data_IF_361162370258
#
_entry.id   IF_361162370258
#
_cell.length_a   1.000
_cell.length_b   1.000
_cell.length_c   1.000
_cell.angle_alpha   90.00
_cell.angle_beta   90.00
_cell.angle_gamma   90.00
#
_symmetry.space_group_name_H-M   'P 1'
#
loop_
_entity.id
_entity.type
_entity.pdbx_description
1 polymer ?
#
# COMPACT_ATOMS: atom_id res chain seq x y z
N UNK A 1 19.18 28.12 2.35
CA UNK A 1 18.57 26.50 1.55
C UNK A 1 19.30 26.12 0.76
N UNK A 2 19.56 25.01 -0.04
CA UNK A 2 20.40 24.26 -0.68
C UNK A 2 21.27 23.26 -0.30
N UNK A 3 21.97 23.05 -1.03
CA UNK A 3 22.66 21.54 -1.40
C UNK A 3 24.01 22.60 -1.22
N UNK A 4 25.28 21.84 -0.21
CA UNK A 4 26.46 22.67 0.11
C UNK A 4 27.20 21.13 -0.04
N UNK A 5 28.54 21.30 -0.57
CA UNK A 5 29.96 20.39 -0.39
C UNK A 5 30.18 20.26 0.40
N UNK A 6 31.10 19.66 1.00
CA UNK A 6 32.06 19.82 1.70
C UNK A 6 33.28 19.17 1.69
N UNK A 7 34.72 19.78 1.45
CA UNK A 7 35.65 19.31 1.21
C UNK A 7 36.39 18.86 1.96
N UNK A 8 36.37 17.45 2.38
CA UNK A 8 36.99 16.86 3.81
C UNK A 8 38.96 17.05 3.77
N UNK A 9 39.39 17.50 2.63
CA UNK A 9 40.78 17.62 1.82
C UNK A 9 41.54 18.83 2.17
N UNK A 10 40.05 20.01 2.25
CA UNK A 10 40.80 21.32 2.03
C UNK A 10 39.51 22.07 3.35
N UNK A 11 39.07 21.58 4.24
CA UNK A 11 37.88 22.10 4.80
C UNK A 11 37.26 22.33 4.57
N UNK A 12 36.86 23.13 3.80
CA UNK A 12 36.17 24.43 2.86
C UNK A 12 34.39 23.24 2.31
N UNK A 13 33.49 24.74 2.48
CA UNK A 13 32.16 24.33 1.46
C UNK A 13 31.88 25.04 0.73
N UNK A 14 31.25 24.36 -0.38
CA UNK A 14 31.06 24.83 -1.60
C UNK A 14 29.50 25.31 -1.86
N UNK A 15 28.88 25.67 -2.03
CA UNK A 15 27.19 25.80 -2.42
C UNK A 15 27.32 25.43 -3.42
N UNK A 16 25.98 24.40 -3.99
CA UNK A 16 25.91 24.05 -5.33
C UNK A 16 24.44 24.50 -5.71
N UNK A 17 24.67 24.92 -7.27
CA UNK A 17 23.81 26.25 -7.10
C UNK A 17 22.65 25.09 -8.08
N UNK A 18 23.22 24.29 -9.06
CA UNK A 18 22.14 23.88 -9.60
C UNK A 18 21.18 23.22 -9.35
N UNK A 19 21.05 22.88 -7.92
CA UNK A 19 20.17 21.87 -7.59
C UNK A 19 18.81 24.23 -7.33
N UNK A 20 19.64 24.63 -7.67
CA UNK A 20 18.56 26.04 -6.74
C UNK A 20 19.03 26.56 -5.40
N UNK A 21 18.49 27.45 -4.97
CA UNK A 21 18.79 27.92 -3.57
C UNK A 21 18.22 28.18 -2.48
N UNK A 22 17.04 27.90 -2.94
CA UNK A 22 15.60 28.02 -1.91
C UNK A 22 14.81 26.43 -2.27
N UNK A 23 15.70 25.12 -3.07
CA UNK A 23 14.54 24.38 -2.95
C UNK A 23 15.15 23.40 -1.53
N UNK A 24 13.78 23.06 -0.79
CA UNK A 24 13.91 22.08 0.39
C UNK A 24 14.23 20.70 -0.52
N UNK A 25 14.59 20.27 0.48
CA UNK A 25 16.05 19.30 0.06
C UNK A 25 15.27 18.09 0.93
N UNK A 26 14.80 17.18 0.37
CA UNK A 26 13.85 16.16 0.84
C UNK A 26 15.15 14.68 1.49
N UNK A 27 15.54 14.19 0.31
CA UNK A 27 16.53 13.10 0.28
C UNK A 27 17.22 13.31 -0.95
N UNK A 28 18.77 12.61 -0.61
CA UNK A 28 19.69 12.61 -1.17
C UNK A 28 20.58 10.98 -1.28
N UNK A 29 20.49 10.72 -2.42
CA UNK A 29 20.97 8.87 -2.83
C UNK A 29 22.27 8.77 -4.16
N UNK A 30 23.03 8.66 -3.19
CA UNK A 30 24.25 7.54 -4.60
C UNK A 30 23.73 6.74 -5.06
N UNK A 31 23.66 6.53 -6.19
CA UNK A 31 23.21 5.28 -6.86
C UNK A 31 24.55 4.46 -7.20
N UNK A 32 23.89 3.17 -7.81
CA UNK A 32 25.25 1.87 -7.77
C UNK A 32 25.93 2.83 -9.61
N UNK A 33 25.30 3.28 -10.33
CA UNK A 33 25.33 3.85 -11.96
C UNK A 33 26.03 5.08 -11.90
N UNK A 34 27.09 5.43 -10.50
CA UNK A 34 27.62 6.72 -10.12
C UNK A 34 26.68 7.93 -10.76
N UNK A 35 25.50 8.11 -10.16
CA UNK A 35 24.29 8.91 -10.22
C UNK A 35 24.68 9.81 -8.75
N UNK A 36 24.31 10.82 -8.39
CA UNK A 36 23.96 11.43 -7.54
C UNK A 36 22.43 12.15 -7.70
N UNK A 37 21.73 11.25 -6.79
CA UNK A 37 19.85 12.00 -6.83
C UNK A 37 19.43 12.64 -5.63
N UNK A 38 18.95 13.76 -6.24
CA UNK A 38 18.32 14.93 -4.95
C UNK A 38 16.79 15.11 -5.51
N UNK A 39 16.06 14.47 -4.27
CA UNK A 39 14.80 14.65 -4.32
C UNK A 39 13.99 16.36 -3.17
N UNK A 40 13.12 16.78 -3.86
CA UNK A 40 12.97 18.11 -3.43
C UNK A 40 11.49 18.19 -3.12
N UNK A 41 11.46 19.57 -2.44
CA UNK A 41 9.57 19.47 -2.48
C UNK A 41 9.17 20.49 -3.10
N UNK A 42 8.26 20.21 -4.53
CA UNK A 42 7.75 21.65 -5.17
C UNK A 42 8.91 21.51 -6.08
N UNK A 43 10.26 21.00 -6.16
CA UNK A 43 11.02 21.64 -7.70
C UNK A 43 11.45 20.44 -8.37
N UNK A 44 10.86 19.09 -8.30
CA UNK A 44 10.98 18.00 -9.02
C UNK A 44 12.07 17.24 -8.21
N UNK A 45 12.82 16.71 -9.42
CA UNK A 45 14.08 15.91 -9.16
C UNK A 45 15.19 16.58 -9.61
N UNK A 46 16.39 16.26 -9.57
CA UNK A 46 17.88 16.85 -9.96
C UNK A 46 18.42 14.91 -9.30
N UNK A 47 19.47 15.00 -10.96
CA UNK A 47 20.61 13.92 -10.75
C UNK A 47 21.29 14.68 -11.75
N UNK A 48 22.76 14.35 -10.35
CA UNK A 48 24.15 14.70 -11.28
C UNK A 48 24.64 13.51 -11.41
N UNK A 49 25.22 13.05 -12.58
CA UNK A 49 25.90 12.21 -13.09
C UNK A 49 27.79 12.33 -13.10
N UNK A 50 28.23 11.22 -12.06
CA UNK A 50 29.78 12.18 -11.95
C UNK A 50 30.74 11.66 -13.43
N UNK A 51 30.19 10.81 -14.32
CA UNK A 51 31.11 10.40 -15.44
C UNK A 51 31.43 11.76 -16.07
N UNK A 52 30.18 12.41 -16.45
CA UNK A 52 30.72 13.47 -17.38
C UNK A 52 30.43 14.91 -16.67
N UNK A 53 29.96 14.87 -15.28
CA UNK A 53 29.58 15.91 -14.35
C UNK A 53 28.63 17.01 -15.15
N UNK A 54 27.49 16.14 -15.61
CA UNK A 54 26.21 17.02 -15.63
C UNK A 54 25.14 16.86 -14.82
N UNK A 55 23.89 18.18 -14.95
CA UNK A 55 23.22 18.08 -13.80
C UNK A 55 22.20 18.11 -15.12
N UNK A 56 20.94 16.97 -14.63
CA UNK A 56 20.04 16.74 -15.22
C UNK A 56 18.13 17.20 -13.81
N UNK A 57 17.99 18.34 -14.42
CA UNK A 57 16.60 18.48 -13.62
C UNK A 57 15.15 17.92 -14.73
N UNK A 58 14.45 16.94 -13.59
CA UNK A 58 13.45 16.08 -14.00
C UNK A 58 12.02 16.96 -13.27
N UNK A 59 10.83 17.35 -13.81
CA UNK A 59 10.00 18.23 -13.56
C UNK A 59 8.62 17.66 -14.01
N UNK A 60 7.69 17.10 -13.36
CA UNK A 60 6.13 16.93 -13.61
C UNK A 60 5.66 17.33 -14.86
N UNK A 61 5.60 16.74 -15.98
CA UNK A 61 4.68 17.65 -16.72
C UNK A 61 3.95 16.94 -17.42
N UNK A 62 2.24 16.67 -17.05
CA UNK A 62 1.18 16.09 -17.51
C UNK A 62 0.77 15.55 -18.95
N UNK A 63 1.54 16.64 -19.96
CA UNK A 63 1.53 16.14 -21.52
C UNK A 63 2.74 15.91 -21.81
N UNK A 64 3.90 15.69 -21.05
CA UNK A 64 5.36 14.65 -21.46
C UNK A 64 4.53 13.06 -20.75
N UNK A 65 4.43 12.32 -21.29
CA UNK A 65 4.36 10.71 -21.32
C UNK A 65 6.55 10.60 -20.50
N UNK A 66 6.04 9.95 -19.70
CA UNK A 66 7.46 9.80 -18.78
C UNK A 66 8.29 10.64 -18.41
N UNK A 67 7.67 11.72 -17.90
CA UNK A 67 7.95 12.44 -16.96
C UNK A 67 7.56 11.97 -15.25
N UNK A 68 8.11 12.81 -14.36
CA UNK A 68 8.37 11.95 -13.15
C UNK A 68 6.99 12.61 -12.42
N UNK A 69 6.59 11.51 -11.33
CA UNK A 69 4.73 11.59 -10.97
C UNK A 69 4.70 12.59 -10.47
N UNK A 70 5.77 13.14 -9.38
CA UNK A 70 5.02 14.37 -8.85
C UNK A 70 6.61 15.22 -8.93
N UNK A 71 6.20 16.58 -8.58
CA UNK A 71 7.53 17.47 -8.44
C UNK A 71 7.69 17.48 -6.64
N UNK A 72 6.95 17.08 -5.94
CA UNK A 72 7.30 16.43 -4.56
C UNK A 72 7.73 15.38 -4.33
N UNK A 73 8.89 15.17 -4.14
CA UNK A 73 9.56 13.99 -4.42
C UNK A 73 10.26 14.11 -2.76
N UNK A 74 9.74 13.08 -1.59
CA UNK A 74 9.85 12.79 -0.68
C UNK A 74 11.56 11.73 -0.26
N UNK A 75 11.13 10.35 -0.84
CA UNK A 75 12.47 9.75 -0.61
C UNK A 75 12.62 9.16 -1.89
N UNK A 76 13.81 8.25 -1.86
CA UNK A 76 14.86 8.13 -2.87
C UNK A 76 15.02 6.83 -2.15
N UNK A 77 15.59 5.40 -3.37
CA UNK A 77 15.73 4.27 -2.52
C UNK A 77 15.87 3.50 -3.58
N UNK A 78 17.13 2.79 -3.67
CA UNK A 78 17.69 1.69 -4.52
C UNK A 78 17.68 0.40 -4.57
N UNK A 79 16.85 -0.42 -5.37
CA UNK A 79 16.67 -1.56 -4.82
C UNK A 79 18.38 -2.67 -4.53
N UNK A 80 17.71 -4.03 -4.40
CA UNK A 80 19.41 -5.06 -4.51
C UNK A 80 19.26 -5.03 -5.77
N UNK A 81 18.33 -5.34 -6.98
CA UNK A 81 18.66 -4.98 -8.41
C UNK A 81 18.81 -3.90 -8.83
N UNK A 82 19.58 -2.50 -8.28
CA UNK A 82 19.93 -1.52 -9.06
C UNK A 82 18.50 -1.07 -9.61
N UNK A 83 17.34 -0.77 -9.31
CA UNK A 83 16.18 -0.18 -9.50
C UNK A 83 16.08 0.79 -8.55
N UNK A 84 16.11 2.41 -9.16
CA UNK A 84 15.85 3.16 -7.91
C UNK A 84 13.75 3.58 -7.97
N UNK A 85 13.74 3.90 -7.03
CA UNK A 85 12.44 3.98 -6.46
C UNK A 85 12.45 5.35 -5.62
N UNK A 86 11.04 6.29 -6.30
CA UNK A 86 10.81 7.62 -5.61
C UNK A 86 10.05 7.55 -4.94
N UNK A 87 9.37 8.01 -3.96
CA UNK A 87 8.41 7.82 -3.11
C UNK A 87 7.74 9.59 -3.11
N UNK A 88 7.09 9.70 -2.86
CA UNK A 88 6.22 11.13 -3.83
C UNK A 88 5.28 11.48 -2.77
N UNK A 89 5.29 12.85 -2.32
CA UNK A 89 3.83 13.59 -1.65
C UNK A 89 2.32 13.47 -2.84
N UNK A 90 1.62 12.41 -2.80
CA UNK A 90 0.20 12.43 -3.85
C UNK A 90 0.47 11.45 -4.77
N UNK A 91 1.16 10.90 -5.64
CA UNK A 91 1.56 10.89 -6.11
C UNK A 91 2.11 8.87 -6.31
N UNK A 92 2.07 8.77 -5.14
CA UNK A 92 2.64 6.90 -4.83
C UNK A 92 4.09 6.81 -5.19
N UNK A 93 4.00 5.67 -5.74
CA UNK A 93 5.79 5.23 -6.02
C UNK A 93 5.93 5.34 -7.58
N UNK A 94 7.01 5.75 -7.40
CA UNK A 94 7.21 6.35 -9.69
C UNK A 94 9.06 5.29 -9.17
N UNK A 95 9.33 4.63 -10.49
CA UNK A 95 10.67 4.18 -11.04
C UNK A 95 11.50 5.01 -12.56
N UNK A 96 12.61 4.89 -11.96
CA UNK A 96 13.21 5.41 -13.67
C UNK A 96 14.02 4.65 -14.17
N UNK A 97 13.61 4.54 -15.52
CA UNK A 97 14.34 3.67 -16.56
C UNK A 97 15.72 4.29 -17.16
N UNK A 98 16.63 3.29 -17.28
CA UNK A 98 17.79 3.99 -17.34
C UNK A 98 18.28 4.46 -18.52
N UNK A 99 17.70 3.17 -19.45
CA UNK A 99 17.47 2.89 -20.83
C UNK A 99 17.08 3.96 -21.88
N UNK A 100 15.63 4.57 -21.30
CA UNK A 100 14.72 5.45 -21.95
C UNK A 100 14.71 6.87 -21.39
N UNK A 101 15.53 6.88 -20.15
CA UNK A 101 15.63 8.18 -18.83
C UNK A 101 13.90 8.67 -18.76
N UNK A 102 13.09 8.06 -18.25
CA UNK A 102 11.95 8.14 -18.75
C UNK A 102 11.43 7.52 -16.85
N UNK A 103 10.48 7.93 -16.43
CA UNK A 103 9.44 7.48 -15.28
C UNK A 103 8.06 6.97 -15.30
N UNK A 104 8.02 5.99 -14.70
CA UNK A 104 6.89 5.57 -14.77
C UNK A 104 5.99 5.13 -13.14
N UNK A 105 5.07 5.48 -13.43
CA UNK A 105 4.21 4.67 -11.83
C UNK A 105 4.46 3.64 -11.56
N UNK A 106 4.58 3.13 -10.45
CA UNK A 106 4.30 1.93 -9.94
C UNK A 106 3.01 1.46 -9.97
N UNK A 107 2.11 1.17 -10.70
CA UNK A 107 0.50 0.55 -10.11
C UNK A 107 0.36 -1.18 -10.16
N UNK A 108 0.83 -1.57 -9.28
CA UNK A 108 0.42 -3.04 -8.86
C UNK A 108 -1.13 -3.73 -9.95
N UNK A 109 -0.88 -4.33 -10.16
CA UNK A 109 -2.33 -4.93 -10.89
C UNK A 109 -2.70 -3.55 -11.22
N UNK A 110 -2.76 -2.94 -12.12
CA UNK A 110 -3.39 -2.07 -12.51
C UNK A 110 -4.25 -1.20 -11.53
N UNK A 111 -4.09 -1.13 -10.15
CA UNK A 111 -4.83 -0.54 -9.02
C UNK A 111 -3.64 0.49 -8.53
N UNK A 112 -4.75 1.45 -8.09
CA UNK A 112 -3.59 2.36 -7.54
C UNK A 112 -3.47 2.39 -6.04
N UNK A 113 -2.20 2.56 -5.85
CA UNK A 113 -1.88 2.47 -4.34
C UNK A 113 -2.90 2.81 -3.15
N UNK A 114 -3.18 1.48 -2.31
CA UNK A 114 -3.52 2.45 -1.56
C UNK A 114 -3.60 3.87 -0.34
N UNK A 115 -2.25 4.08 -0.76
CA UNK A 115 -1.41 5.14 -0.01
C UNK A 115 -0.63 6.09 -0.87
N UNK A 116 -1.00 6.91 -1.46
CA UNK A 116 -0.55 8.19 -2.69
C UNK A 116 0.96 9.02 -2.01
N UNK A 117 0.87 8.82 -0.52
CA UNK A 117 1.86 9.25 0.30
C UNK A 117 2.94 8.40 0.80
N UNK A 118 4.06 8.52 0.22
CA UNK A 118 5.87 7.82 0.81
C UNK A 118 6.57 8.25 1.01
N UNK A 119 6.65 7.84 2.44
CA UNK A 119 7.61 8.93 3.17
C UNK A 119 8.99 8.03 3.56
N UNK A 120 8.78 6.59 3.64
CA UNK A 120 10.48 5.69 3.86
C UNK A 120 9.90 3.99 2.86
N UNK A 121 10.86 3.92 2.07
CA UNK A 121 10.59 2.88 1.86
C UNK A 121 12.10 1.92 2.21
N UNK A 122 11.98 0.87 2.28
CA UNK A 122 13.10 -0.49 2.29
C UNK A 122 12.89 -1.63 2.08
N UNK A 123 13.95 -2.28 1.61
CA UNK A 123 13.78 -3.45 0.92
C UNK A 123 14.63 -4.95 2.41
N UNK A 124 13.38 -6.08 2.29
CA UNK A 124 13.70 -7.02 2.72
C UNK A 124 14.16 -8.29 2.00
N UNK A 125 14.89 -9.25 2.85
CA UNK A 125 16.09 -9.98 1.98
C UNK A 125 15.26 -10.92 0.95
N UNK A 126 13.54 -10.85 0.63
CA UNK A 126 12.95 -11.71 -0.46
C UNK A 126 13.15 -11.06 -1.49
N UNK A 127 13.56 -9.18 -1.51
CA UNK A 127 13.27 -8.32 -2.39
C UNK A 127 11.58 -8.10 -2.48
N UNK A 128 10.96 -7.66 -1.49
CA UNK A 128 10.08 -7.11 -1.12
C UNK A 128 10.21 -5.63 -0.74
N UNK A 129 9.43 -4.81 -1.15
CA UNK A 129 9.86 -3.46 -0.42
C UNK A 129 9.00 -3.39 0.37
N UNK A 130 9.10 -2.53 1.48
CA UNK A 130 8.31 -2.36 2.97
C UNK A 130 8.04 0.09 2.52
N UNK A 131 7.19 -0.08 2.53
CA UNK A 131 6.55 1.30 1.99
C UNK A 131 5.38 2.18 3.30
N UNK A 132 6.10 2.93 3.88
CA UNK A 132 5.51 3.51 5.16
C UNK A 132 4.79 5.12 4.52
N UNK A 133 3.66 5.05 4.99
CA UNK A 133 3.01 6.60 4.60
C UNK A 133 2.09 6.91 5.81
N UNK A 134 0.58 7.31 5.43
CA UNK A 134 -0.07 7.81 5.69
C UNK A 134 -1.40 7.03 5.83
N UNK A 135 -1.44 5.87 5.30
CA UNK A 135 -2.33 5.03 5.47
C UNK A 135 -2.31 3.10 6.06
N UNK A 136 -0.81 3.32 6.08
CA UNK A 136 -0.13 2.27 7.29
C UNK A 136 1.18 2.03 6.22
N UNK A 137 1.63 0.37 6.69
CA UNK A 137 2.87 -0.10 5.84
C UNK A 137 2.23 -0.74 4.90
N UNK A 138 2.98 -0.76 3.29
CA UNK A 138 2.62 -1.86 1.99
C UNK A 138 4.08 -2.25 2.03
N UNK A 139 3.41 -3.95 1.94
CA UNK A 139 4.30 -4.77 1.56
C UNK A 139 4.70 -5.11 -0.03
N UNK A 140 5.40 -4.77 -0.61
CA UNK A 140 5.10 -4.71 -2.45
C UNK A 140 5.74 -6.02 -3.28
N UNK A 141 5.84 -6.70 -3.52
CA UNK A 141 7.02 -7.70 -4.07
C UNK A 141 6.59 -6.98 -6.14
N UNK A 142 7.99 -6.46 -6.30
CA UNK A 142 8.12 -5.43 -7.58
C UNK A 142 8.24 -6.48 -8.82
N UNK A 143 8.67 -7.97 -8.44
CA UNK A 143 8.66 -8.76 -9.42
C UNK A 143 7.15 -9.38 -9.73
N UNK A 144 6.19 -9.77 -8.80
CA UNK A 144 5.06 -10.87 -8.72
C UNK A 144 3.83 -9.57 -9.23
N UNK A 145 4.66 -8.23 -8.50
CA UNK A 145 3.29 -6.95 -8.36
C UNK A 145 2.53 -7.45 -7.46
N UNK A 146 2.38 -8.11 -6.10
CA UNK A 146 1.62 -8.51 -5.53
C UNK A 146 1.98 -7.98 -4.23
N UNK A 147 1.09 -7.24 -3.68
CA UNK A 147 0.79 -5.97 -2.35
C UNK A 147 0.29 -6.64 -1.24
N UNK A 148 0.57 -6.00 0.09
CA UNK A 148 -0.49 -6.08 1.52
C UNK A 148 0.20 -5.23 1.96
N UNK A 149 -1.66 -4.44 2.65
CA UNK A 149 -1.54 -3.33 3.47
C UNK A 149 -1.55 -4.10 5.08
N UNK A 150 -0.70 -3.26 5.78
CA UNK A 150 -0.68 -3.32 7.07
C UNK A 150 -1.15 -2.05 7.64
N UNK A 151 -1.73 -2.59 8.64
CA UNK A 151 -2.86 -1.25 9.28
C UNK A 151 -2.56 -1.33 11.16
N UNK A 152 -3.13 -0.34 11.77
CA UNK A 152 -3.46 -0.61 12.99
C UNK A 152 -4.17 -2.07 13.86
N UNK A 153 -5.30 -2.35 13.00
CA UNK A 153 -5.81 -3.35 13.33
C UNK A 153 -4.87 -4.50 12.92
N UNK A 154 -3.42 -4.50 12.52
CA UNK A 154 -2.69 -5.61 12.44
C UNK A 154 -1.62 -5.24 13.51
N UNK A 155 -2.11 -4.47 13.84
CA UNK A 155 -0.47 -4.32 15.50
C UNK A 155 0.24 -3.19 15.00
N UNK A 156 0.40 -2.30 14.00
CA UNK A 156 0.84 -1.34 13.88
C UNK A 156 0.66 0.18 15.09
N UNK A 157 1.47 0.64 15.25
CA UNK A 157 1.38 1.84 16.25
C UNK A 157 0.57 2.58 16.15
N UNK A 158 0.36 3.28 14.51
CA UNK A 158 -0.80 3.91 13.81
C UNK A 158 -0.81 3.64 12.02
N UNK A 159 -1.22 4.02 11.50
CA UNK A 159 -1.50 4.02 9.98
C UNK A 159 -0.35 5.20 9.45
N UNK A 160 -0.14 6.15 10.71
CA UNK A 160 0.81 7.11 10.09
C UNK A 160 2.10 6.86 10.73
N UNK A 161 2.90 7.37 9.15
CA UNK A 161 4.72 7.06 9.90
C UNK A 161 5.46 8.56 9.57
N UNK A 162 6.32 8.74 10.02
CA UNK A 162 7.02 10.03 9.82
C UNK A 162 7.99 9.62 8.43
N UNK A 163 8.00 10.95 7.83
CA UNK A 163 9.44 11.38 6.87
C UNK A 163 10.71 10.77 7.48
N UNK A 164 11.24 9.99 6.16
CA UNK A 164 12.63 8.78 6.35
C UNK A 164 12.87 8.32 7.86
N UNK A 165 11.90 8.04 8.47
CA UNK A 165 11.36 7.11 9.79
C UNK A 165 12.35 5.83 9.64
N UNK A 166 12.86 5.11 8.93
CA UNK A 166 13.15 3.77 8.47
C UNK A 166 14.46 3.57 8.73
N UNK A 167 14.34 2.38 8.79
CA UNK A 167 15.78 1.32 9.38
C UNK A 167 15.73 -0.42 8.94
N UNK A 168 16.95 -0.04 8.17
CA UNK A 168 17.04 -1.80 8.12
C UNK A 168 18.13 -2.13 8.82
N UNK A 169 17.99 -2.91 10.04
CA UNK A 169 19.01 -3.28 10.20
C UNK A 169 20.22 -4.50 10.03
N UNK A 170 21.22 -4.53 10.57
CA UNK A 170 22.16 -5.41 10.40
C UNK A 170 21.68 -7.26 10.91
N UNK A 171 20.83 -7.20 11.14
CA UNK A 171 20.27 -8.47 11.72
C UNK A 171 18.62 -9.03 11.54
N UNK A 172 18.79 -8.42 9.94
CA UNK A 172 17.47 -8.24 8.70
C UNK A 172 16.02 -7.67 9.28
N UNK A 173 16.33 -6.86 10.83
CA UNK A 173 15.28 -5.97 11.28
C UNK A 173 14.85 -4.97 10.57
N UNK A 174 13.44 -4.56 10.43
CA UNK A 174 12.82 -4.06 9.82
C UNK A 174 12.22 -2.56 10.85
N UNK A 175 12.64 -1.57 10.89
CA UNK A 175 12.12 -0.32 11.48
C UNK A 175 11.20 0.60 11.08
N UNK A 176 10.03 0.85 11.60
CA UNK A 176 9.53 2.25 11.29
C UNK A 176 8.77 3.00 11.79
N UNK A 177 9.22 4.27 12.19
CA UNK A 177 9.09 5.47 12.91
C UNK A 177 7.48 5.82 12.42
N UNK A 178 6.68 6.35 13.51
CA UNK A 178 5.54 7.01 13.04
C UNK A 178 4.84 7.85 14.63
N UNK A 179 3.40 8.39 14.70
CA UNK A 179 2.94 9.44 15.63
C UNK A 179 3.53 8.81 16.39
N UNK A 180 3.09 7.46 16.96
CA UNK A 180 2.93 6.88 18.59
C UNK A 180 3.64 6.18 18.53
N UNK A 181 4.77 6.24 18.37
CA UNK A 181 5.84 5.41 18.34
C UNK A 181 6.64 4.71 17.11
N UNK A 182 7.27 3.27 17.39
CA UNK A 182 7.82 2.57 15.86
C UNK A 182 7.27 1.27 16.21
N UNK A 183 7.22 0.38 14.64
CA UNK A 183 7.31 -0.64 14.52
C UNK A 183 8.29 -1.27 13.94
N UNK A 184 9.07 -2.63 15.10
CA UNK A 184 9.85 -3.53 14.70
C UNK A 184 9.66 -4.83 14.68
N UNK A 185 10.13 -5.56 13.44
CA UNK A 185 9.58 -6.95 12.96
C UNK A 185 10.61 -7.46 12.01
N UNK A 186 10.52 -8.58 11.66
CA UNK A 186 11.00 -9.70 11.19
C UNK A 186 10.20 -9.80 9.88
N UNK A 187 10.40 -9.35 8.33
CA UNK A 187 9.51 -9.34 7.73
C UNK A 187 8.85 -11.06 7.26
N UNK A 188 10.12 -11.89 7.83
CA UNK A 188 9.52 -13.20 7.84
C UNK A 188 8.75 -13.72 8.71
N UNK A 189 8.15 -13.29 9.88
CA UNK A 189 7.61 -13.68 10.80
C UNK A 189 5.69 -12.69 10.20
N UNK A 190 5.75 -12.17 9.29
CA UNK A 190 4.49 -11.93 8.71
C UNK A 190 3.94 -13.21 7.80
N UNK A 191 3.33 -14.29 8.57
CA UNK A 191 2.51 -15.12 8.07
C UNK A 191 1.24 -15.11 7.47
N UNK A 192 0.38 -15.40 6.08
CA UNK A 192 -0.35 -15.14 5.71
C UNK A 192 -1.05 -16.25 6.65
N UNK A 193 -2.58 -15.43 7.25
CA UNK A 193 -3.70 -16.24 7.81
C UNK A 193 -4.52 -17.17 6.56
N UNK A 194 -4.13 -17.95 6.47
CA UNK A 194 -4.38 -19.38 6.11
C UNK A 194 -5.71 -19.73 6.57
N UNK A 195 -6.26 -19.32 7.72
CA UNK A 195 -7.25 -19.46 8.35
C UNK A 195 -8.46 -19.20 7.28
N UNK A 196 -9.16 -20.05 6.96
CA UNK A 196 -11.01 -20.18 6.13
C UNK A 196 -11.94 -19.99 7.41
N UNK A 197 -12.44 -18.91 8.10
CA UNK A 197 -13.37 -18.81 9.06
C UNK A 197 -14.51 -20.07 8.35
N UNK A 198 -15.14 -20.21 9.16
CA UNK A 198 -16.79 -21.06 9.02
C UNK A 198 -17.64 -19.19 9.09
N UNK A 199 -18.53 -19.33 7.78
CA UNK A 199 -19.56 -18.95 7.71
C UNK A 199 -20.97 -19.35 8.04
N UNK A 200 -22.00 -18.53 8.59
CA UNK A 200 -22.83 -18.93 9.46
C UNK A 200 -24.38 -17.78 8.88
N UNK A 201 -25.54 -18.98 8.63
CA UNK A 201 -26.51 -17.79 8.09
C UNK A 201 -26.67 -17.30 9.60
N UNK A 202 -27.48 -16.12 9.84
CA UNK A 202 -27.91 -15.62 11.50
C UNK A 202 -28.90 -15.24 11.31
N UNK A 203 -29.50 -14.63 10.26
CA UNK A 203 -31.14 -13.82 10.10
C UNK A 203 -31.30 -14.36 8.51
N UNK A 204 -32.43 -14.45 8.73
CA UNK A 204 -33.19 -14.61 7.20
C UNK A 204 -34.74 -14.20 7.37
N UNK A 205 -34.77 -13.45 6.20
CA UNK A 205 -35.51 -12.13 5.79
C UNK A 205 -36.78 -12.63 4.63
N UNK A 206 -38.10 -12.15 5.07
CA UNK A 206 -39.05 -12.29 3.74
C UNK A 206 -39.72 -11.06 3.73
N UNK A 207 -39.28 -10.20 2.86
CA UNK A 207 -40.07 -8.77 2.41
C UNK A 207 -39.70 -8.10 3.05
N UNK A 208 -38.54 -7.91 3.43
CA UNK A 208 -37.59 -6.96 4.37
C UNK A 208 -37.90 -7.19 6.09
N UNK A 209 -38.76 -8.53 6.65
CA UNK A 209 -39.03 -8.84 8.22
C UNK A 209 -38.10 -9.82 8.50
N UNK A 210 -38.16 -9.55 9.54
CA UNK A 210 -37.10 -10.61 9.94
C UNK A 210 -37.83 -12.16 10.19
N UNK A 211 -37.63 -13.15 10.08
CA UNK A 211 -38.43 -13.99 10.61
C UNK A 211 -37.15 -15.27 11.14
N UNK A 212 -38.72 -15.53 12.32
CA UNK A 212 -37.80 -16.55 13.31
C UNK A 212 -38.96 -18.08 12.81
N UNK A 213 -38.36 -18.93 14.26
CA UNK A 213 -39.37 -19.79 14.39
C UNK A 213 -40.60 -19.96 14.78
N UNK A 214 -40.75 -18.50 15.67
CA UNK A 214 -42.11 -18.04 16.58
C UNK A 214 -42.67 -17.16 15.69
N UNK A 215 -42.35 -16.96 14.50
CA UNK A 215 -42.99 -15.79 13.79
C UNK A 215 -44.52 -16.36 13.32
N UNK A 216 -45.51 -16.22 13.12
CA UNK A 216 -47.03 -16.54 12.25
C UNK A 216 -46.47 -16.58 11.19
N UNK A 217 -46.74 -18.06 10.70
CA UNK A 217 -46.83 -18.71 9.21
C UNK A 217 -45.12 -18.76 8.72
N UNK A 218 -44.02 -18.82 9.70
CA UNK A 218 -43.40 -19.04 9.59
C UNK A 218 -42.53 -20.19 8.56
N UNK A 219 -41.51 -20.19 7.49
CA UNK A 219 -40.74 -21.00 6.92
C UNK A 219 -40.01 -21.94 8.19
N UNK A 220 -39.68 -21.51 8.95
CA UNK A 220 -38.84 -21.84 10.15
C UNK A 220 -39.21 -22.68 11.07
N UNK A 221 -38.91 -24.11 11.05
CA UNK A 221 -39.17 -24.80 12.49
C UNK A 221 -37.96 -24.90 13.37
N UNK A 222 -37.11 -24.22 13.40
CA UNK A 222 -36.10 -23.61 14.27
C UNK A 222 -35.55 -22.96 13.96
N UNK A 223 -34.10 -22.36 14.92
CA UNK A 223 -32.95 -21.35 14.14
C UNK A 223 -32.55 -21.50 12.76
N UNK A 224 -32.42 -20.13 12.06
CA UNK A 224 -31.28 -20.19 10.90
C UNK A 224 -30.32 -20.88 10.92
N UNK A 225 -29.75 -20.90 12.00
CA UNK A 225 -28.66 -21.28 12.03
C UNK A 225 -28.71 -22.69 12.17
N UNK A 226 -29.54 -23.29 12.82
CA UNK A 226 -29.61 -25.17 12.57
C UNK A 226 -30.39 -25.21 11.23
N UNK A 227 -31.14 -24.67 10.86
CA UNK A 227 -31.73 -25.03 9.35
C UNK A 227 -31.16 -25.11 7.98
N UNK A 228 -31.21 -26.58 7.67
CA UNK A 228 -30.01 -26.78 6.29
C UNK A 228 -31.28 -26.62 4.91
N UNK A 229 -32.85 -26.47 5.29
CA UNK A 229 -33.37 -26.27 3.92
C UNK A 229 -34.44 -25.37 4.39
N UNK A 230 -34.79 -24.44 3.49
CA UNK A 230 -36.27 -23.56 3.83
C UNK A 230 -36.72 -23.68 2.44
N UNK A 231 -38.54 -24.25 2.38
CA UNK A 231 -38.98 -24.51 0.97
C UNK A 231 -40.00 -23.32 1.23
N UNK A 232 -40.21 -22.39 0.05
CA UNK A 232 -40.74 -21.13 0.40
C UNK A 232 -41.93 -21.11 -0.85
N UNK A 233 -43.30 -21.45 -0.25
CA UNK A 233 -43.97 -20.68 -1.80
C UNK A 233 -43.85 -19.99 -2.83
N UNK A 234 -44.44 -20.07 -3.92
CA UNK A 234 -43.88 -19.09 -5.09
C UNK A 234 -44.23 -17.62 -5.31
N UNK A 235 -45.07 -16.94 -4.34
CA UNK A 235 -45.55 -15.77 -3.93
C UNK A 235 -44.53 -15.32 -3.14
N UNK A 236 -43.93 -16.09 -2.51
CA UNK A 236 -42.62 -15.90 -1.11
C UNK A 236 -41.53 -15.59 -2.24
N UNK A 237 -41.11 -14.80 -3.11
CA UNK A 237 -39.72 -14.53 -3.95
C UNK A 237 -38.99 -13.10 -3.23
N UNK A 238 -38.77 -12.85 -2.66
CA UNK A 238 -38.11 -11.67 -1.90
C UNK A 238 -37.50 -11.73 -0.82
N UNK A 239 -36.69 -12.67 -0.43
CA UNK A 239 -35.71 -12.62 0.58
C UNK A 239 -34.52 -12.34 1.00
N UNK A 240 -34.15 -12.17 2.05
CA UNK A 240 -32.73 -12.41 2.42
C UNK A 240 -32.00 -12.97 3.27
N UNK A 241 -30.88 -13.05 3.48
CA UNK A 241 -29.68 -13.93 4.18
C UNK A 241 -28.75 -13.27 4.94
N UNK A 242 -28.91 -12.36 6.22
CA UNK A 242 -27.59 -12.29 7.07
C UNK A 242 -26.60 -13.44 7.51
N UNK A 243 -25.44 -13.23 7.00
CA UNK A 243 -24.56 -14.23 7.16
C UNK A 243 -23.10 -13.59 8.25
N UNK A 244 -22.61 -14.17 9.05
CA UNK A 244 -21.40 -13.98 9.61
C UNK A 244 -20.01 -14.96 9.46
N UNK A 245 -19.00 -14.23 9.95
CA UNK A 245 -17.80 -15.38 9.73
C UNK A 245 -17.30 -15.15 11.30
N UNK A 246 -16.78 -16.35 11.38
CA UNK A 246 -16.29 -16.67 13.16
C UNK A 246 -15.05 -16.45 13.32
N UNK A 247 -14.55 -15.49 12.52
CA UNK A 247 -13.41 -14.69 12.58
C UNK A 247 -13.40 -13.63 13.37
N UNK A 248 -12.59 -13.60 14.71
CA UNK A 248 -13.00 -12.34 15.34
C UNK A 248 -11.28 -11.33 15.22
N UNK A 249 -10.51 -12.02 14.73
CA UNK A 249 -8.96 -11.63 14.28
C UNK A 249 -8.77 -10.04 14.01
N UNK A 250 -9.55 -10.22 12.71
CA UNK A 250 -9.75 -8.61 12.07
C UNK A 250 -11.28 -8.76 11.28
N UNK A 251 -11.86 -8.23 12.08
CA UNK A 251 -13.62 -8.78 11.48
C UNK A 251 -13.97 -7.69 10.19
N UNK A 252 -13.31 -6.67 10.42
CA UNK A 252 -13.33 -5.35 9.10
C UNK A 252 -12.21 -6.17 7.94
N UNK A 253 -11.76 -6.77 7.59
CA UNK A 253 -11.04 -7.32 6.95
C UNK A 253 -11.37 -8.60 6.05
N UNK A 254 -12.02 -9.17 6.62
CA UNK A 254 -13.14 -10.22 6.09
C UNK A 254 -14.38 -9.63 5.12
N UNK A 255 -13.65 -10.20 3.69
CA UNK A 255 -14.39 -10.60 2.32
C UNK A 255 -15.64 -11.90 2.29
N UNK A 256 -16.50 -11.60 1.56
CA UNK A 256 -18.04 -12.27 1.46
C UNK A 256 -18.04 -12.54 -0.06
N UNK A 257 -18.39 -13.63 -0.13
CA UNK A 257 -19.05 -13.42 -1.84
C UNK A 257 -19.74 -14.77 -1.06
N UNK A 258 -21.16 -14.34 -2.50
CA UNK A 258 -21.97 -15.32 -2.38
C UNK A 258 -22.68 -15.75 -3.83
N UNK A 259 -23.09 -17.04 -4.06
CA UNK A 259 -23.61 -17.26 -5.39
C UNK A 259 -25.16 -18.13 -4.84
N UNK A 260 -26.37 -17.47 -5.47
CA UNK A 260 -27.67 -18.19 -5.79
C UNK A 260 -27.35 -19.19 -6.97
N UNK A 261 -27.11 -20.68 -6.74
CA UNK A 261 -27.32 -21.65 -7.55
C UNK A 261 -28.08 -22.21 -8.41
N UNK A 262 -28.27 -21.76 -10.27
CA UNK A 262 -28.86 -22.20 -10.73
C UNK A 262 -29.84 -20.73 -10.84
N UNK A 263 -29.36 -19.49 -10.60
CA UNK A 263 -29.73 -18.23 -10.72
C UNK A 263 -28.68 -17.24 -11.57
N UNK A 264 -27.29 -17.40 -9.93
CA UNK A 264 -26.63 -16.64 -10.45
C UNK A 264 -25.65 -17.18 -11.46
N UNK A 265 -24.87 -16.73 -11.91
CA UNK A 265 -23.54 -16.98 -13.30
C UNK A 265 -22.17 -17.22 -12.27
N UNK A 266 -22.56 -16.21 -11.58
CA UNK A 266 -20.44 -15.48 -11.11
C UNK A 266 -20.99 -15.35 -9.73
N UNK A 267 -19.78 -15.70 -8.93
CA UNK A 267 -19.95 -15.57 -7.44
C UNK A 267 -19.75 -13.45 -7.23
N UNK A 268 -20.84 -13.42 -6.25
CA UNK A 268 -21.16 -11.73 -6.23
C UNK A 268 -20.15 -11.26 -4.63
N UNK A 269 -18.99 -10.55 -5.12
CA UNK A 269 -18.55 -10.01 -4.04
C UNK A 269 -19.34 -9.00 -3.43
N UNK A 270 -19.07 -9.06 -2.03
CA UNK A 270 -19.79 -8.19 -0.80
C UNK A 270 -18.29 -7.48 -0.30
N UNK A 271 -18.60 -5.80 -0.29
CA UNK A 271 -17.53 -5.09 0.18
C UNK A 271 -17.70 -5.06 1.81
N UNK A 272 -17.76 -5.71 2.74
CA UNK A 272 -17.73 -5.86 3.55
C UNK A 272 -18.94 -5.87 4.16
N UNK A 273 -20.02 -5.58 3.54
CA UNK A 273 -21.51 -5.76 3.98
C UNK A 273 -22.29 -6.85 3.65
N UNK A 274 -22.82 -7.42 5.49
CA UNK A 274 -23.26 -8.74 5.43
C UNK A 274 -24.47 -9.45 5.50
N UNK A 275 -25.11 -8.27 4.29
CA UNK A 275 -26.41 -8.38 3.51
C UNK A 275 -26.24 -8.66 1.94
#
# INVERSE_FOLDING_TARGET
>A
WGLTRYNSSTGDFSLITDVGTTSHIYDILEDSRNNLWIATYNTGLFRYHYPDKSWTHYNYNPDQKGSVTSNSIITIFEDSRQNIWFGTEGAGLCTFDYDTETFASFDPENQVLPNPVVYAIEEDKAGNLWIAGNAGLLSINPQTRKWKLYTQADGLQSNQFNFHSSLHAHDDKLYFGGINGFNCFYPEDFRENTYIPEVVITRFSLFNQEIGPDTPDSPLSRSITQTSAITLPYDQNTFSFTFASLSYQAPDKNEYAYMLEGVDKEWIYTDGKKE
#
